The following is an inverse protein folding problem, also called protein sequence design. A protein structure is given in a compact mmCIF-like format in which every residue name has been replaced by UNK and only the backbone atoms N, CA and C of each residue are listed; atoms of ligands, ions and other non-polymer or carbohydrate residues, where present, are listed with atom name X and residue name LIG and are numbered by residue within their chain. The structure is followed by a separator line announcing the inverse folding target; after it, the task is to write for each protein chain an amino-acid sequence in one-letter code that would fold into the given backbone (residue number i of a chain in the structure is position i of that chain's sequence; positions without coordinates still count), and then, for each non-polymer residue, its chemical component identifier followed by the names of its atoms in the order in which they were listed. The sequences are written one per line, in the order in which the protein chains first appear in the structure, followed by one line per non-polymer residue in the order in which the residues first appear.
data_IF_668448133422
#
_entry.id   IF_668448133422
#
_cell.length_a   1.000
_cell.length_b   1.000
_cell.length_c   1.000
_cell.angle_alpha   90.00
_cell.angle_beta   90.00
_cell.angle_gamma   90.00
#
_symmetry.space_group_name_H-M   'P 1'
#
loop_
_entity.id
_entity.type
_entity.pdbx_description
1 polymer ?
#
# COMPACT_ATOMS: atom_id res chain seq x y z
N UNK A 1 1.51 16.84 -12.48
CA UNK A 1 1.59 16.25 -11.15
C UNK A 1 0.84 15.08 -11.33
N UNK A 2 0.88 13.86 -10.65
CA UNK A 2 -0.04 13.08 -10.16
C UNK A 2 -1.17 13.29 -9.20
N UNK A 3 -2.45 13.07 -9.60
CA UNK A 3 -3.75 13.21 -8.35
C UNK A 3 -3.38 13.01 -7.09
N UNK A 4 -2.54 11.78 -6.65
CA UNK A 4 -1.91 11.62 -5.68
C UNK A 4 -1.13 12.45 -4.37
N UNK A 5 0.03 13.14 -5.66
CA UNK A 5 0.54 14.39 -5.22
C UNK A 5 -0.23 15.42 -5.22
N UNK A 6 -1.03 16.00 -5.68
CA UNK A 6 -2.47 16.89 -5.53
C UNK A 6 -3.23 17.29 -4.16
N UNK A 7 -3.26 15.23 -3.59
CA UNK A 7 -4.20 15.02 -2.47
C UNK A 7 -3.25 15.63 -1.03
N UNK A 8 -1.79 15.06 -1.38
CA UNK A 8 -1.25 15.46 -0.22
C UNK A 8 -0.26 16.26 -0.27
N UNK A 9 0.28 16.68 -1.15
CA UNK A 9 0.85 18.11 -1.18
C UNK A 9 0.43 19.37 -1.03
N UNK A 10 -0.73 19.56 -1.78
CA UNK A 10 -1.22 21.06 -2.09
C UNK A 10 -1.55 21.35 -0.33
N UNK A 11 -1.52 22.63 -0.01
CA UNK A 11 -2.00 23.17 1.61
C UNK A 11 -3.28 23.79 1.99
N UNK A 12 -3.67 23.77 2.91
CA UNK A 12 -5.26 24.20 2.79
C UNK A 12 -5.63 25.46 2.07
N UNK A 13 -4.39 26.13 1.94
CA UNK A 13 -5.81 27.60 1.27
C UNK A 13 -5.62 27.50 -0.12
N UNK A 14 -5.13 26.12 -0.86
CA UNK A 14 -4.94 26.03 -2.28
C UNK A 14 -6.84 25.27 -2.35
N UNK A 15 -7.13 24.50 -0.98
CA UNK A 15 -8.41 23.61 -1.06
C UNK A 15 -9.29 24.75 -1.44
N UNK A 16 -9.37 25.77 -1.14
CA UNK A 16 -10.45 27.26 -1.11
C UNK A 16 -10.91 27.62 -2.55
N UNK A 17 -9.95 27.14 -3.22
CA UNK A 17 -9.60 27.93 -4.97
C UNK A 17 -11.00 26.86 -5.86
N UNK A 18 -11.53 27.95 -6.97
CA UNK A 18 -11.91 27.37 -7.66
C UNK A 18 -11.43 26.00 -8.62
N UNK A 19 -10.00 25.92 -8.90
CA UNK A 19 -9.46 24.80 -9.23
C UNK A 19 -9.79 23.48 -8.22
N UNK A 20 -9.66 23.68 -7.21
CA UNK A 20 -9.61 22.56 -6.05
C UNK A 20 -11.65 21.84 -6.36
N UNK A 21 -11.98 22.98 -6.52
CA UNK A 21 -13.43 22.98 -6.48
C UNK A 21 -13.44 21.85 -7.58
N UNK A 22 -13.23 22.27 -8.69
CA UNK A 22 -13.77 21.37 -9.91
C UNK A 22 -13.13 20.09 -10.25
N UNK A 23 -11.58 20.06 -9.58
CA UNK A 23 -11.14 18.31 -8.88
C UNK A 23 -12.27 17.87 -8.37
N UNK A 24 -12.76 18.39 -7.16
CA UNK A 24 -13.61 17.35 -6.67
C UNK A 24 -14.74 17.54 -6.74
N UNK A 25 -15.13 18.05 -7.75
CA UNK A 25 -16.18 17.91 -8.72
C UNK A 25 -16.09 16.72 -9.50
N UNK A 26 -15.15 16.68 -10.14
CA UNK A 26 -14.26 15.28 -11.24
C UNK A 26 -14.38 14.42 -10.18
N UNK A 27 -13.67 14.18 -9.45
CA UNK A 27 -13.55 13.30 -8.07
C UNK A 27 -14.77 12.03 -7.77
N UNK A 28 -15.72 13.22 -7.69
CA UNK A 28 -17.32 12.62 -7.40
C UNK A 28 -17.75 12.14 -8.46
N UNK A 29 -17.90 12.38 -9.58
CA UNK A 29 -18.36 12.14 -10.53
C UNK A 29 -18.09 10.56 -10.86
N UNK A 30 -16.74 10.61 -10.46
CA UNK A 30 -15.73 9.05 -11.01
C UNK A 30 -15.88 8.03 -9.82
N UNK A 31 -16.61 8.17 -8.61
CA UNK A 31 -16.97 7.53 -7.45
C UNK A 31 -17.75 6.20 -8.45
N UNK A 32 -17.22 5.40 -8.00
CA UNK A 32 -18.25 3.75 -8.04
C UNK A 32 -19.09 3.88 -7.17
N UNK A 33 -20.18 3.39 -7.73
CA UNK A 33 -21.47 2.30 -6.72
C UNK A 33 -21.03 1.95 -5.25
N UNK A 34 -20.08 1.22 -5.42
CA UNK A 34 -19.51 0.43 -4.46
C UNK A 34 -18.84 1.88 -3.78
N UNK A 35 -18.57 3.15 -3.50
CA UNK A 35 -17.72 4.15 -3.01
C UNK A 35 -16.82 4.48 -3.06
N UNK A 36 -15.82 3.13 -3.60
CA UNK A 36 -14.38 3.37 -3.76
C UNK A 36 -13.89 4.35 -5.50
N UNK A 37 -12.97 4.25 -6.37
CA UNK A 37 -12.30 5.02 -7.14
C UNK A 37 -11.63 3.89 -7.56
N UNK A 38 -11.29 4.55 -8.89
CA UNK A 38 -10.01 3.43 -9.77
C UNK A 38 -8.68 3.36 -9.53
N UNK A 39 -7.43 3.18 -9.90
CA UNK A 39 -6.39 3.24 -9.94
C UNK A 39 -5.97 4.23 -10.88
N UNK A 40 -4.57 4.49 -10.80
CA UNK A 40 -3.79 5.56 -11.77
C UNK A 40 -4.79 6.47 -12.64
N UNK A 41 -5.46 6.73 -12.35
CA UNK A 41 -6.66 7.93 -12.77
C UNK A 41 -6.20 9.53 -12.06
N UNK A 42 -5.73 10.86 -13.41
CA UNK A 42 -5.39 11.52 -12.64
C UNK A 42 -7.13 12.35 -12.80
N UNK A 43 -7.49 13.09 -12.24
CA UNK A 43 -8.84 13.34 -11.98
C UNK A 43 -8.67 14.49 -12.24
N UNK A 44 -7.36 15.84 -12.00
CA UNK A 44 -7.33 17.21 -11.99
C UNK A 44 -7.17 16.97 -13.75
N UNK A 45 -6.25 16.31 -14.28
CA UNK A 45 -5.94 16.59 -16.04
C UNK A 45 -7.01 16.31 -17.00
N UNK A 46 -6.72 17.09 -17.92
CA UNK A 46 -8.33 17.62 -19.26
C UNK A 46 -6.73 16.98 -20.51
N UNK A 47 -5.77 16.47 -20.43
CA UNK A 47 -5.03 15.75 -21.17
C UNK A 47 -5.86 14.64 -21.89
N UNK A 48 -5.63 14.11 -23.61
CA UNK A 48 -6.14 13.35 -24.26
C UNK A 48 -6.09 12.23 -23.46
N UNK A 49 -4.59 11.82 -23.11
CA UNK A 49 -4.66 10.32 -22.12
C UNK A 49 -5.10 10.46 -21.15
N UNK A 50 -5.35 11.40 -20.02
CA UNK A 50 -6.33 11.71 -18.80
C UNK A 50 -7.45 11.67 -19.16
N UNK A 51 -8.21 11.98 -20.32
CA UNK A 51 -9.45 11.83 -20.96
C UNK A 51 -9.81 10.49 -21.52
N UNK A 52 -8.95 9.64 -22.12
CA UNK A 52 -9.39 8.20 -22.29
C UNK A 52 -9.47 7.54 -21.06
N UNK A 53 -8.55 7.70 -19.96
CA UNK A 53 -8.57 6.93 -18.32
C UNK A 53 -9.77 7.19 -17.98
N UNK A 54 -10.25 8.27 -17.78
CA UNK A 54 -11.95 8.78 -17.30
C UNK A 54 -12.81 8.11 -17.92
N UNK A 55 -12.67 8.24 -19.24
CA UNK A 55 -13.86 7.55 -19.89
C UNK A 55 -13.89 5.87 -19.68
N UNK A 56 -12.88 5.43 -19.79
CA UNK A 56 -12.91 4.03 -19.40
C UNK A 56 -13.12 3.90 -17.53
N UNK A 57 -12.93 4.62 -16.83
CA UNK A 57 -13.71 4.87 -15.93
C UNK A 57 -14.92 4.63 -15.59
N UNK A 58 -15.43 5.62 -16.61
CA UNK A 58 -16.53 5.95 -16.73
C UNK A 58 -17.71 4.76 -17.04
N UNK A 59 -17.22 4.10 -18.50
CA UNK A 59 -17.72 3.07 -18.84
C UNK A 59 -17.97 1.65 -17.95
N UNK A 60 -16.92 1.48 -16.98
CA UNK A 60 -16.95 0.97 -16.09
C UNK A 60 -17.77 1.19 -14.88
N UNK A 61 -17.56 2.38 -14.53
CA UNK A 61 -18.90 2.53 -13.37
C UNK A 61 -20.45 2.12 -13.83
N UNK A 62 -20.88 2.37 -14.86
CA UNK A 62 -21.83 1.98 -15.89
C UNK A 62 -21.87 0.91 -16.79
N UNK A 63 -21.10 -0.42 -16.55
CA UNK A 63 -21.54 -1.51 -16.77
C UNK A 63 -22.12 -2.11 -15.76
N UNK A 64 -22.57 -3.52 -16.15
CA UNK A 64 -23.42 -4.42 -15.62
C UNK A 64 -23.09 -4.92 -14.08
N UNK A 65 -21.33 -5.17 -14.14
CA UNK A 65 -20.68 -5.66 -13.25
C UNK A 65 -20.12 -4.93 -12.05
N UNK A 66 -20.10 -3.30 -12.74
CA UNK A 66 -19.54 -2.06 -11.54
C UNK A 66 -18.11 -2.33 -10.89
N UNK A 67 -17.49 -3.19 -11.47
CA UNK A 67 -15.91 -3.64 -11.02
C UNK A 67 -15.17 -2.61 -11.36
N UNK A 68 -14.23 -1.90 -10.44
CA UNK A 68 -13.26 -1.03 -11.10
C UNK A 68 -12.67 -0.19 -9.94
N UNK A 69 -13.45 -0.22 -8.58
CA UNK A 69 -12.97 0.65 -7.15
C UNK A 69 -11.76 -0.46 -6.98
N UNK A 70 -10.87 0.20 -5.85
CA UNK A 70 -9.79 -0.67 -5.69
C UNK A 70 -8.92 0.65 -4.07
N UNK A 71 -7.68 -0.37 -3.51
CA UNK A 71 -6.83 0.45 -2.76
C UNK A 71 -5.37 0.34 -3.63
N UNK A 72 -4.93 -0.23 -4.38
CA UNK A 72 -4.21 -0.57 -5.15
C UNK A 72 -3.47 1.09 -5.60
N UNK A 73 -2.31 1.37 -5.13
CA UNK A 73 -1.57 2.33 -5.73
C UNK A 73 -1.91 3.25 -5.19
N UNK A 74 -2.45 3.58 -3.58
CA UNK A 74 -3.33 4.33 -3.17
C UNK A 74 -4.29 5.13 -3.42
N UNK A 75 -5.04 4.57 -4.87
CA UNK A 75 -6.47 5.20 -5.03
C UNK A 75 -7.72 4.60 -3.56
N UNK A 76 -8.85 5.20 -3.85
CA UNK A 76 -9.63 5.41 -2.81
C UNK A 76 -8.91 6.07 -1.68
N UNK A 77 -7.72 5.65 -0.83
CA UNK A 77 -7.33 6.90 0.05
C UNK A 77 -6.77 7.93 -0.24
N UNK A 78 -6.16 8.20 -1.46
CA UNK A 78 -6.17 9.37 -2.06
C UNK A 78 -7.05 10.77 -1.99
N UNK A 79 -8.39 9.61 -2.84
CA UNK A 79 -9.77 10.71 -3.13
C UNK A 79 -10.35 10.91 -1.04
N UNK A 80 -10.22 9.46 -0.50
CA UNK A 80 -11.00 10.59 0.92
C UNK A 80 -9.82 11.28 1.06
N UNK A 81 -9.20 11.42 1.35
CA UNK A 81 -8.09 12.41 1.61
C UNK A 81 -8.47 13.71 1.16
N UNK A 82 -8.66 14.04 -0.07
CA UNK A 82 -8.70 14.96 -1.15
C UNK A 82 -10.00 15.24 -0.81
N UNK A 83 -11.00 14.53 -0.72
CA UNK A 83 -12.60 14.98 0.02
C UNK A 83 -12.33 14.99 1.28
N UNK A 84 -11.97 15.04 2.52
CA UNK A 84 -11.74 15.61 3.30
C UNK A 84 -11.05 17.04 3.40
N UNK A 85 -10.16 17.13 3.08
CA UNK A 85 -9.55 18.49 3.08
C UNK A 85 -10.42 19.71 2.33
N UNK A 86 -10.94 19.49 1.17
CA UNK A 86 -11.58 20.23 0.80
C UNK A 86 -13.13 20.57 0.90
N UNK A 87 -13.87 19.35 1.67
CA UNK A 87 -14.62 19.70 2.97
C UNK A 87 -14.66 20.00 4.08
N UNK A 88 -13.11 20.29 4.62
CA UNK A 88 -13.38 20.81 5.73
C UNK A 88 -12.88 22.74 4.91
N UNK A 89 -12.67 22.83 3.71
CA UNK A 89 -12.48 24.49 3.13
C UNK A 89 -13.64 24.77 3.08
N UNK A 90 -14.40 23.96 2.46
CA UNK A 90 -15.81 24.86 1.99
C UNK A 90 -16.98 24.28 2.09
N UNK A 91 -16.94 23.36 3.30
CA UNK A 91 -18.60 22.32 4.01
C UNK A 91 -19.51 22.09 3.04
N UNK A 92 -19.08 21.63 1.97
CA UNK A 92 -20.28 21.81 0.95
C UNK A 92 -20.38 19.97 1.48
N UNK A 93 -21.82 20.31 1.68
CA UNK A 93 -22.20 18.25 1.70
C UNK A 93 -21.96 17.38 0.84
N UNK A 94 -22.08 17.38 -0.53
CA UNK A 94 -22.43 16.68 -1.52
C UNK A 94 -20.58 16.24 -1.33
N UNK A 95 -19.75 16.25 -0.85
CA UNK A 95 -18.24 16.57 -0.92
C UNK A 95 -18.01 15.37 0.74
N UNK A 96 -18.73 15.96 1.86
CA UNK A 96 -18.79 15.00 2.87
C UNK A 96 -19.95 13.53 2.65
N UNK A 97 -20.44 13.96 1.77
CA UNK A 97 -21.46 12.60 1.38
C UNK A 97 -20.90 11.54 0.71
N UNK A 98 -19.96 11.64 -0.31
CA UNK A 98 -18.77 11.03 -1.44
C UNK A 98 -17.56 10.65 -0.35
N UNK A 99 -17.24 11.16 0.61
CA UNK A 99 -16.59 10.77 1.64
C UNK A 99 -16.87 9.88 2.62
N UNK A 100 -17.96 9.87 3.22
CA UNK A 100 -18.63 8.74 4.05
C UNK A 100 -18.95 7.39 3.36
N UNK A 101 -19.27 7.71 1.66
CA UNK A 101 -19.42 6.81 1.15
C UNK A 101 -18.31 5.89 0.89
N UNK A 102 -17.06 6.76 0.50
CA UNK A 102 -15.42 5.94 0.64
C UNK A 102 -15.66 5.13 1.55
N UNK A 103 -15.67 5.50 2.79
CA UNK A 103 -15.27 5.19 4.58
C UNK A 103 -15.92 3.92 4.08
N UNK A 104 -17.11 4.24 3.68
CA UNK A 104 -18.58 2.97 4.05
C UNK A 104 -17.50 1.75 3.24
N UNK A 105 -17.22 2.35 1.59
CA UNK A 105 -16.50 0.91 0.85
C UNK A 105 -15.22 0.47 1.67
N UNK A 106 -14.48 1.28 2.35
CA UNK A 106 -13.16 0.21 3.15
C UNK A 106 -13.75 -0.30 3.85
N UNK A 107 -14.95 -0.10 5.09
CA UNK A 107 -14.95 -1.04 5.41
C UNK A 107 -15.61 -2.26 5.40
N UNK A 108 -16.74 -2.10 4.01
CA UNK A 108 -17.08 -3.37 3.20
C UNK A 108 -16.44 -4.03 2.75
N UNK A 109 -14.80 -3.67 2.26
CA UNK A 109 -14.22 -4.62 1.50
C UNK A 109 -13.09 -5.31 2.62
N UNK A 110 -13.18 -4.88 3.67
CA UNK A 110 -12.68 -5.64 4.76
C UNK A 110 -12.75 -7.43 4.83
N UNK A 111 -12.02 -8.11 4.76
CA UNK A 111 -12.42 -9.89 4.87
C UNK A 111 -12.23 -9.92 6.33
N UNK A 112 -13.21 -10.92 6.94
CA UNK A 112 -13.55 -11.30 8.23
C UNK A 112 -12.25 -11.76 8.93
N UNK A 113 -11.29 -12.21 8.55
CA UNK A 113 -9.81 -12.05 9.02
C UNK A 113 -8.95 -11.32 9.37
N UNK A 114 -9.60 -9.79 8.87
CA UNK A 114 -9.41 -8.29 8.96
C UNK A 114 -8.04 -7.88 7.76
N UNK A 115 -8.05 -8.70 6.60
CA UNK A 115 -6.87 -8.18 5.38
C UNK A 115 -8.21 -7.62 4.42
N UNK A 116 -7.59 -7.11 3.18
CA UNK A 116 -8.63 -6.20 2.13
C UNK A 116 -7.67 -7.11 0.82
N UNK A 117 -8.64 -7.36 -0.27
CA UNK A 117 -8.26 -7.48 -1.08
C UNK A 117 -7.91 -6.22 -2.08
N UNK A 118 -6.94 -6.31 -3.26
CA UNK A 118 -6.47 -5.26 -4.41
C UNK A 118 -7.69 -4.89 -4.64
N UNK A 119 -9.48 -5.44 -4.93
CA UNK A 119 -10.44 -4.87 -5.67
C UNK A 119 -11.65 -5.20 -4.76
N UNK A 120 -12.44 -4.49 -4.33
CA UNK A 120 -14.00 -4.54 -4.28
C UNK A 120 -14.90 -3.53 -4.78
N UNK A 121 -16.00 -4.40 -5.25
CA UNK A 121 -16.22 -6.04 -5.54
C UNK A 121 -15.35 -6.76 -6.50
N UNK A 122 -15.22 -7.92 -5.95
CA UNK A 122 -14.24 -8.57 -6.33
C UNK A 122 -14.56 -8.78 -8.31
N UNK A 123 -13.72 -8.88 -8.84
CA UNK A 123 -13.11 -9.14 -10.50
C UNK A 123 -13.93 -10.57 -10.49
N UNK A 124 -14.43 -11.21 -11.75
CA UNK A 124 -15.23 -11.90 -11.77
C UNK A 124 -14.15 -12.93 -12.25
N UNK A 125 -14.34 -14.24 -11.33
CA UNK A 125 -13.63 -15.23 -11.65
C UNK A 125 -12.76 -15.90 -13.50
N UNK A 126 -11.89 -16.07 -13.61
CA UNK A 126 -11.04 -17.05 -14.63
C UNK A 126 -12.24 -17.50 -15.36
N UNK A 127 -12.29 -18.25 -16.29
CA UNK A 127 -13.08 -19.12 -16.72
C UNK A 127 -12.41 -20.46 -16.33
N UNK A 128 -11.88 -20.81 -16.11
CA UNK A 128 -11.20 -21.73 -14.94
C UNK A 128 -11.54 -21.95 -13.09
N UNK A 129 -12.38 -21.17 -12.74
CA UNK A 129 -13.08 -20.49 -11.79
C UNK A 129 -12.23 -20.13 -10.32
N UNK A 130 -10.84 -20.29 -11.00
CA UNK A 130 -9.91 -19.64 -9.77
C UNK A 130 -10.06 -18.13 -9.34
N UNK A 131 -10.35 -17.50 -8.39
CA UNK A 131 -9.63 -15.91 -8.01
C UNK A 131 -8.67 -15.72 -8.83
N UNK A 132 -8.76 -14.38 -9.11
CA UNK A 132 -8.07 -13.08 -9.50
C UNK A 132 -6.87 -13.41 -8.25
N UNK A 133 -5.92 -13.08 -8.41
CA UNK A 133 -4.43 -12.51 -7.58
C UNK A 133 -5.22 -11.44 -6.97
N UNK A 134 -5.87 -10.29 -7.26
CA UNK A 134 -6.59 -9.31 -6.93
C UNK A 134 -7.63 -9.55 -5.65
N UNK A 135 -7.96 -11.10 -5.44
CA UNK A 135 -8.38 -11.24 -4.30
C UNK A 135 -8.21 -11.50 -2.76
N UNK A 136 -6.57 -11.78 -2.83
CA UNK A 136 -5.61 -11.84 -1.79
C UNK A 136 -5.64 -10.34 -1.16
N UNK A 137 -5.28 -11.07 -0.26
CA UNK A 137 -4.79 -9.90 1.17
C UNK A 137 -3.20 -8.93 0.44
N UNK A 138 -3.80 -7.93 0.08
CA UNK A 138 -2.89 -7.13 -0.72
C UNK A 138 -2.01 -6.39 0.14
N UNK A 139 -0.95 -6.53 0.89
CA UNK A 139 0.35 -5.71 0.75
C UNK A 139 1.53 -4.73 -0.09
N UNK A 140 1.20 -5.37 -0.91
CA UNK A 140 1.89 -4.68 -2.21
C UNK A 140 0.99 -3.45 -2.48
N UNK A 141 2.36 -2.51 -2.47
CA UNK A 141 2.37 -1.09 -2.83
C UNK A 141 2.01 -0.63 -1.67
N UNK A 142 1.83 -0.83 -0.37
CA UNK A 142 1.55 -0.42 0.77
C UNK A 142 -0.31 -0.37 0.73
N UNK A 143 -0.63 -0.78 0.44
CA UNK A 143 -1.75 -0.93 -0.17
C UNK A 143 -3.09 -1.30 1.52
N UNK A 144 -2.79 -2.16 2.02
CA UNK A 144 -3.67 -2.33 3.08
C UNK A 144 -3.28 -1.46 3.91
N UNK A 145 -2.02 -0.96 4.56
CA UNK A 145 -1.62 0.02 5.27
C UNK A 145 -1.96 1.04 4.97
N UNK A 146 -2.19 1.83 4.10
CA UNK A 146 -2.41 2.79 3.71
C UNK A 146 -3.88 2.85 3.88
N UNK A 147 -5.23 2.10 3.51
CA UNK A 147 -6.09 1.47 4.41
C UNK A 147 -6.44 1.95 6.06
N UNK A 148 -5.41 1.05 6.69
CA UNK A 148 -5.22 1.09 7.81
C UNK A 148 -4.89 2.45 8.69
N UNK A 149 -4.12 3.39 7.63
CA UNK A 149 -3.70 4.52 8.75
C UNK A 149 -4.82 5.30 8.17
N UNK A 150 -5.91 5.05 7.00
CA UNK A 150 -6.40 6.26 6.73
C UNK A 150 -7.61 6.31 8.14
N UNK A 151 -8.11 5.01 8.09
CA UNK A 151 -9.18 4.24 8.68
C UNK A 151 -8.70 4.75 10.55
N UNK A 152 -7.66 4.61 11.02
CA UNK A 152 -7.05 4.89 12.41
C UNK A 152 -6.89 6.63 12.31
N UNK A 153 -6.91 7.51 11.09
CA UNK A 153 -6.77 9.16 11.16
C UNK A 153 -8.05 9.58 11.33
N UNK A 154 -9.17 8.67 10.50
CA UNK A 154 -10.82 9.02 10.39
C UNK A 154 -11.16 9.27 12.11
N UNK A 155 -10.86 7.88 12.90
CA UNK A 155 -11.04 7.48 13.86
C UNK A 155 -10.95 8.23 15.07
N UNK A 156 -9.33 8.76 14.88
CA UNK A 156 -9.31 9.76 16.21
C UNK A 156 -8.93 11.09 15.72
N UNK A 157 -10.30 11.32 14.44
CA UNK A 157 -10.56 12.76 14.44
C UNK A 157 -9.20 13.48 13.82
N UNK A 158 -8.53 13.09 13.49
CA UNK A 158 -6.84 13.96 12.93
C UNK A 158 -7.38 14.17 12.01
N UNK A 159 -7.01 15.89 11.56
CA UNK A 159 -6.89 16.62 10.25
C UNK A 159 -6.53 15.64 9.06
N UNK A 160 -7.27 16.40 7.87
CA UNK A 160 -8.38 17.13 7.80
C UNK A 160 -9.70 16.63 8.26
N UNK A 161 -9.57 14.69 9.22
CA UNK A 161 -10.65 13.92 9.28
C UNK A 161 -12.12 14.97 10.18
N UNK A 162 -11.42 15.64 11.10
CA UNK A 162 -11.73 16.22 12.34
C UNK A 162 -13.22 16.88 12.46
N UNK A 163 -13.15 17.37 11.03
CA UNK A 163 -14.04 18.03 10.69
C UNK A 163 -15.75 17.57 10.15
N UNK A 164 -15.45 15.93 10.84
CA UNK A 164 -16.52 14.89 9.96
C UNK A 164 -17.51 15.06 10.78
N UNK A 165 -17.00 14.99 12.20
CA UNK A 165 -18.04 14.48 13.67
C UNK A 165 -18.62 13.88 13.43
N UNK A 166 -18.37 12.33 13.46
CA UNK A 166 -18.50 11.21 13.18
C UNK A 166 -19.70 10.72 14.73
N UNK A 167 -20.57 10.38 14.44
CA UNK A 167 -21.63 9.08 15.55
C UNK A 167 -19.71 8.13 15.95
N UNK A 168 -20.45 7.96 17.48
CA UNK A 168 -19.15 7.28 18.60
C UNK A 168 -19.33 5.39 17.72
N UNK A 169 -19.98 5.49 17.38
CA UNK A 169 -20.80 3.70 17.02
C UNK A 169 -19.62 3.95 15.50
N UNK A 170 -19.66 4.93 14.42
CA UNK A 170 -19.03 4.74 13.17
C UNK A 170 -17.36 5.00 13.53
N UNK A 171 -16.76 5.73 15.09
CA UNK A 171 -15.29 5.61 14.92
C UNK A 171 -15.02 4.62 16.12
N UNK A 172 -15.94 3.75 16.56
CA UNK A 172 -15.60 2.18 17.45
C UNK A 172 -15.35 1.81 15.84
N UNK A 173 -16.79 1.33 15.09
CA UNK A 173 -16.36 0.18 13.80
C UNK A 173 -15.13 0.56 13.19
N UNK A 174 -14.55 1.90 12.92
CA UNK A 174 -13.50 2.10 12.38
C UNK A 174 -12.25 1.26 13.49
N UNK A 175 -12.49 1.49 14.31
CA UNK A 175 -11.17 1.27 15.62
C UNK A 175 -11.52 -0.11 15.42
N UNK A 176 -12.27 -0.93 15.59
CA UNK A 176 -12.47 -2.43 15.19
C UNK A 176 -11.88 -3.21 14.05
N UNK A 177 -11.89 -2.22 12.87
CA UNK A 177 -11.55 -3.00 11.39
C UNK A 177 -10.08 -2.42 11.64
N UNK A 178 -9.41 -1.23 12.06
CA UNK A 178 -8.54 -0.97 12.57
C UNK A 178 -7.86 -2.22 12.93
N UNK A 179 -8.35 -2.58 14.12
CA UNK A 179 -7.44 -3.66 14.98
C UNK A 179 -7.46 -5.10 14.60
N UNK A 180 -8.36 -5.80 13.79
CA UNK A 180 -8.64 -6.88 12.84
C UNK A 180 -7.58 -6.68 11.84
N UNK A 181 -7.04 -5.91 11.23
CA UNK A 181 -6.33 -5.62 10.51
C UNK A 181 -4.61 -5.89 11.27
N UNK A 182 -4.46 -5.10 12.23
CA UNK A 182 -3.21 -5.39 13.04
C UNK A 182 -2.97 -6.88 13.29
N UNK A 183 -3.93 -7.76 14.04
CA UNK A 183 -4.14 -9.17 13.54
C UNK A 183 -3.91 -10.07 12.27
N UNK A 184 -4.76 -9.73 11.36
CA UNK A 184 -4.47 -9.86 9.94
C UNK A 184 -3.21 -9.78 9.46
N UNK A 185 -2.01 -8.64 9.62
CA UNK A 185 -0.65 -8.14 9.42
C UNK A 185 -0.29 -9.51 10.23
N UNK A 186 -0.38 -9.44 11.69
CA UNK A 186 0.35 -10.28 12.62
C UNK A 186 0.44 -12.14 12.03
N UNK A 187 -0.83 -12.24 11.39
CA UNK A 187 -1.27 -13.87 11.24
C UNK A 187 -0.37 -13.93 9.69
N UNK A 188 -0.13 -13.20 9.10
CA UNK A 188 0.29 -13.37 7.94
C UNK A 188 2.08 -12.99 7.69
N UNK A 189 2.23 -13.08 9.14
CA UNK A 189 3.62 -12.90 8.87
C UNK A 189 4.49 -14.30 9.06
N UNK A 190 5.32 -14.13 8.28
CA UNK A 190 5.93 -15.60 7.92
C UNK A 190 6.47 -16.14 8.46
N UNK A 191 6.69 -17.77 9.05
CA UNK A 191 6.85 -18.26 9.84
C UNK A 191 8.27 -19.67 9.30
N UNK A 192 9.36 -19.70 9.37
CA UNK A 192 10.20 -19.92 8.95
C UNK A 192 11.32 -20.69 9.73
N UNK A 193 11.40 -22.02 10.25
CA UNK A 193 11.76 -23.46 11.00
C UNK A 193 11.19 -22.78 12.52
N UNK A 194 9.93 -22.41 12.46
CA UNK A 194 9.36 -21.83 13.88
C UNK A 194 10.13 -20.49 14.15
N UNK A 195 10.23 -19.69 13.76
CA UNK A 195 10.56 -18.17 13.68
C UNK A 195 10.06 -17.56 12.90
N UNK A 196 9.38 -16.61 13.60
CA UNK A 196 9.03 -15.33 12.56
C UNK A 196 10.35 -14.50 12.11
N UNK A 197 9.68 -13.93 10.59
CA UNK A 197 10.64 -13.59 9.76
C UNK A 197 9.95 -12.22 9.07
N UNK A 198 9.77 -11.44 7.92
CA UNK A 198 8.62 -10.74 7.02
C UNK A 198 7.79 -11.09 6.47
N UNK A 199 7.09 -10.71 5.77
CA UNK A 199 5.54 -11.11 4.72
C UNK A 199 6.09 -10.87 3.09
N UNK A 200 4.83 -11.48 3.01
CA UNK A 200 4.51 -11.67 1.46
C UNK A 200 4.09 -10.36 1.09
N UNK A 201 4.14 -9.80 -0.28
CA UNK A 201 3.13 -9.04 -1.17
C UNK A 201 2.04 -8.68 -0.87
N UNK A 202 1.41 -10.42 -0.99
CA UNK A 202 -0.07 -10.67 -1.11
C UNK A 202 -0.04 -12.14 -0.28
N UNK A 203 -0.72 -12.37 0.94
CA UNK A 203 -1.40 -13.74 1.51
C UNK A 203 -2.67 -14.00 0.75
N UNK A 204 -2.90 -15.43 0.56
CA UNK A 204 -4.38 -16.16 -0.03
C UNK A 204 -5.53 -15.39 1.55
N UNK A 205 -6.49 -15.08 0.98
CA UNK A 205 -7.45 -14.83 1.71
C UNK A 205 -8.51 -15.62 3.05
N UNK A 206 -7.79 -16.55 2.85
CA UNK A 206 -8.57 -18.16 3.49
C UNK A 206 -7.28 -18.77 4.29
N UNK A 207 -5.82 -19.12 3.69
CA UNK A 207 -4.78 -19.68 4.65
C UNK A 207 -4.19 -18.76 5.43
N UNK A 208 -4.23 -17.50 4.74
CA UNK A 208 -3.18 -16.25 5.22
C UNK A 208 -1.75 -16.86 4.64
N UNK A 209 -1.62 -17.54 3.73
CA UNK A 209 -0.42 -18.61 3.67
C UNK A 209 0.36 -17.25 2.45
N UNK A 210 1.48 -17.22 1.75
CA UNK A 210 2.14 -16.43 1.07
C UNK A 210 1.70 -17.38 -0.57
N UNK A 211 1.04 -15.48 -1.38
CA UNK A 211 0.62 -15.82 -2.20
C UNK A 211 1.01 -15.22 -3.39
N UNK A 212 1.67 -15.94 -4.76
CA UNK A 212 2.02 -15.07 -6.21
C UNK A 212 1.20 -14.30 -6.59
N UNK A 213 1.16 -12.98 -7.41
CA UNK A 213 0.15 -12.24 -8.25
C UNK A 213 0.76 -12.49 -9.52
N UNK A 214 1.29 -11.23 -9.92
CA UNK A 214 1.50 -11.41 -11.36
C UNK A 214 2.69 -12.49 -11.71
N UNK A 215 2.85 -12.73 -12.89
CA UNK A 215 4.38 -13.77 -13.34
C UNK A 215 5.35 -13.05 -12.62
N UNK A 216 5.73 -11.97 -12.50
CA UNK A 216 7.58 -11.35 -11.95
C UNK A 216 7.34 -10.91 -10.41
N UNK A 217 6.06 -11.71 -9.68
CA UNK A 217 5.85 -11.38 -8.42
C UNK A 217 5.57 -12.75 -7.52
N UNK A 218 6.16 -13.71 -7.79
CA UNK A 218 6.28 -14.94 -6.70
C UNK A 218 5.95 -14.35 -5.38
N UNK A 219 5.14 -15.74 -4.54
CA UNK A 219 5.17 -15.61 -3.28
C UNK A 219 6.76 -15.47 -2.75
N UNK A 220 6.81 -14.75 -2.37
CA UNK A 220 8.25 -14.49 -1.09
C UNK A 220 8.21 -13.62 0.01
N UNK A 221 9.16 -13.44 0.73
CA UNK A 221 9.45 -12.76 1.48
C UNK A 221 9.84 -11.56 0.84
N UNK A 222 9.13 -10.09 1.74
CA UNK A 222 9.76 -8.78 1.30
C UNK A 222 10.54 -8.16 2.13
N UNK A 223 11.63 -7.93 1.27
CA UNK A 223 12.71 -7.18 1.80
C UNK A 223 12.66 -5.30 1.81
N UNK A 224 12.05 -4.92 1.60
CA UNK A 224 12.22 -3.73 1.44
C UNK A 224 10.47 -2.96 1.52
N UNK A 225 9.97 -2.36 0.49
CA UNK A 225 8.92 -1.57 0.69
C UNK A 225 7.89 -2.14 1.59
N UNK A 226 6.91 -3.33 1.89
CA UNK A 226 6.04 -3.50 2.33
C UNK A 226 6.38 -4.11 3.30
N UNK A 227 7.44 -4.55 3.77
CA UNK A 227 7.38 -4.69 5.17
C UNK A 227 8.31 -3.62 5.84
N UNK A 228 8.56 -2.81 5.64
CA UNK A 228 8.89 -1.45 5.99
C UNK A 228 8.06 -1.10 6.01
N UNK A 229 6.68 -0.40 5.53
CA UNK A 229 5.39 0.08 5.88
C UNK A 229 4.33 -0.48 6.50
N UNK A 230 5.08 -2.35 6.97
CA UNK A 230 4.15 -2.86 7.89
C UNK A 230 4.98 -2.69 9.30
N UNK A 231 6.13 -2.09 9.31
CA UNK A 231 6.96 -1.90 10.61
C UNK A 231 6.85 -1.04 10.98
N UNK A 232 6.54 -0.05 10.14
CA UNK A 232 6.21 1.67 10.46
C UNK A 232 4.92 1.82 11.22
N UNK A 233 3.73 0.93 10.78
CA UNK A 233 2.49 0.94 11.07
C UNK A 233 2.44 0.12 12.96
N UNK A 234 3.15 -1.08 12.71
CA UNK A 234 3.23 -1.67 13.93
C UNK A 234 3.95 -0.68 15.03
N UNK A 235 5.15 -0.18 14.67
CA UNK A 235 5.94 0.66 15.83
C UNK A 235 5.22 2.02 16.29
N UNK A 236 4.46 2.47 15.32
CA UNK A 236 3.68 3.55 15.68
C UNK A 236 2.50 3.09 16.28
N UNK A 237 2.00 1.98 16.76
CA UNK A 237 0.80 1.77 17.61
C UNK A 237 1.24 2.28 19.19
N UNK A 238 0.47 2.99 20.35
CA UNK A 238 0.49 4.02 21.50
C UNK A 238 1.45 2.58 22.20
N UNK A 239 0.24 1.63 22.23
CA UNK A 239 0.40 0.28 23.36
C UNK A 239 0.56 -0.68 22.55
N UNK A 240 1.85 -1.47 22.10
CA UNK A 240 2.32 -2.04 21.25
C UNK A 240 1.81 -3.66 22.43
N UNK A 241 1.04 -4.71 21.93
CA UNK A 241 0.98 -5.98 22.91
C UNK A 241 2.55 -6.75 22.77
N UNK A 242 2.65 -7.39 23.29
CA UNK A 242 3.84 -8.17 23.35
C UNK A 242 4.37 -9.24 22.14
N UNK A 243 2.57 -9.80 21.22
CA UNK A 243 2.58 -9.87 20.11
C UNK A 243 3.08 -9.15 18.90
N UNK A 244 2.88 -8.23 19.26
CA UNK A 244 3.56 -6.84 18.32
C UNK A 244 5.21 -6.81 18.38
N UNK A 245 5.38 -6.77 19.30
CA UNK A 245 6.64 -6.60 20.12
C UNK A 245 7.66 -7.81 19.53
N UNK A 246 7.37 -9.32 19.85
CA UNK A 246 8.08 -10.10 19.20
C UNK A 246 8.09 -9.73 17.46
N UNK A 247 7.27 -10.04 16.97
CA UNK A 247 6.29 -9.30 15.01
C UNK A 247 7.53 -8.58 15.18
N UNK A 248 7.94 -7.15 15.26
CA UNK A 248 8.24 -5.88 14.54
C UNK A 248 10.31 -6.51 14.89
N UNK A 249 10.36 -7.17 16.31
CA UNK A 249 11.78 -7.34 16.57
C UNK A 249 12.33 -8.40 15.37
N UNK A 250 11.67 -9.77 15.13
CA UNK A 250 11.63 -10.77 14.33
C UNK A 250 11.94 -10.17 12.95
N UNK A 251 11.06 -9.85 12.43
CA UNK A 251 11.13 -8.55 11.23
C UNK A 251 12.62 -7.98 11.11
N UNK A 252 12.53 -6.98 12.15
CA UNK A 252 13.83 -6.08 11.60
C UNK A 252 15.88 -6.80 12.27
N UNK A 253 15.18 -8.16 13.21
CA UNK A 253 16.43 -9.02 12.70
C UNK A 253 16.57 -9.38 11.64
N UNK A 254 15.79 -10.31 10.92
CA UNK A 254 15.41 -10.87 9.74
C UNK A 254 15.93 -9.34 8.36
N UNK A 255 15.83 -8.47 8.58
CA UNK A 255 16.35 -7.27 7.31
C UNK A 255 17.48 -6.77 7.80
N UNK A 256 18.35 -6.96 9.23
CA UNK A 256 19.49 -7.01 9.26
C UNK A 256 20.23 -8.11 8.94
N UNK A 257 19.88 -9.17 9.11
CA UNK A 257 20.75 -10.50 8.53
C UNK A 257 20.28 -10.36 7.11
N UNK A 258 19.53 -10.16 6.16
CA UNK A 258 19.33 -10.02 4.94
C UNK A 258 19.20 -8.56 4.03
N UNK A 259 20.77 -8.10 4.63
CA UNK A 259 21.10 -6.78 3.54
C UNK A 259 22.09 -7.40 2.90
N UNK A 260 21.69 -6.94 1.77
CA UNK A 260 23.04 -6.95 0.69
C UNK A 260 24.28 -5.98 0.88
N UNK A 261 25.62 -6.51 1.50
CA UNK A 261 26.52 -5.75 1.42
C UNK A 261 27.08 -4.81 0.80
N UNK A 262 27.88 -4.38 1.02
CA UNK A 262 28.84 -3.26 -0.08
C UNK A 262 28.05 -3.10 -1.46
N UNK A 263 26.82 -3.20 -1.55
CA UNK A 263 26.33 -3.01 -2.81
C UNK A 263 25.42 -1.68 -2.47
N UNK A 264 25.12 -1.15 -4.13
CA UNK A 264 24.53 -0.19 -4.76
C UNK A 264 23.80 -0.22 -6.04
N UNK A 265 22.43 0.55 -5.98
CA UNK A 265 21.59 0.68 -7.35
C UNK A 265 22.19 1.95 -7.92
N UNK A 266 22.85 1.63 -8.85
CA UNK A 266 23.35 2.66 -10.00
C UNK A 266 22.35 2.92 -11.07
N UNK A 267 22.35 4.21 -11.39
CA UNK A 267 21.43 4.79 -12.46
C UNK A 267 22.43 4.99 -13.79
N UNK A 268 22.70 4.48 -14.61
CA UNK A 268 23.88 4.68 -15.71
C UNK A 268 22.79 5.14 -17.49
N UNK A 269 23.25 5.37 -18.66
CA UNK A 269 23.10 5.87 -19.74
C UNK A 269 23.77 4.88 -20.12
N UNK A 270 22.56 3.53 -20.84
CA UNK A 270 23.15 2.63 -21.55
C UNK A 270 23.89 2.98 -23.13
N UNK A 271 23.99 2.24 -24.07
CA UNK A 271 24.69 2.36 -25.05
C UNK A 271 23.42 2.84 -26.01
N UNK A 272 22.29 2.42 -25.79
CA UNK A 272 21.49 3.26 -26.85
C UNK A 272 21.13 4.34 -25.88
N UNK A 273 21.23 5.07 -25.12
CA UNK A 273 21.11 6.09 -24.78
C UNK A 273 20.03 6.13 -23.85
N UNK A 274 19.39 5.50 -23.86
CA UNK A 274 18.49 5.31 -22.59
C UNK A 274 19.10 5.28 -20.84
N UNK A 275 18.22 5.58 -19.76
CA UNK A 275 18.48 5.38 -18.54
C UNK A 275 18.40 3.93 -18.25
N UNK A 276 19.35 3.70 -17.60
CA UNK A 276 19.26 2.29 -17.25
C UNK A 276 19.97 1.84 -15.77
N UNK A 277 19.56 0.63 -15.19
CA UNK A 277 20.00 0.30 -13.50
C UNK A 277 20.89 -0.85 -13.99
N UNK A 278 22.07 -0.78 -12.77
CA UNK A 278 22.32 -1.79 -12.50
C UNK A 278 23.20 -2.03 -10.99
N UNK A 279 23.16 -3.22 -10.27
CA UNK A 279 23.87 -3.32 -9.13
C UNK A 279 25.57 -2.66 -9.57
N UNK A 280 26.03 -1.83 -8.38
CA UNK A 280 27.69 -1.95 -8.22
C UNK A 280 27.79 -2.13 -6.91
N UNK A 281 29.40 -2.49 -7.11
CA UNK A 281 29.92 -2.45 -5.39
C UNK A 281 30.33 -1.22 -4.97
N UNK A 282 29.70 -0.69 -3.89
CA UNK A 282 30.13 0.07 -2.99
C UNK A 282 30.63 0.32 -1.55
N UNK A 283 31.84 0.12 -1.17
CA UNK A 283 31.73 -0.36 0.19
C UNK A 283 30.97 0.79 1.41
N UNK A 284 30.60 0.05 2.02
CA UNK A 284 29.76 0.83 3.23
C UNK A 284 28.29 0.82 3.12
N UNK A 285 28.34 0.70 1.96
CA UNK A 285 27.11 0.72 1.47
C UNK A 285 25.64 -0.50 1.57
N UNK A 286 24.59 -0.67 1.98
CA UNK A 286 24.01 -1.82 2.31
C UNK A 286 22.40 -1.42 1.49
N UNK A 287 21.87 -2.62 0.95
CA UNK A 287 20.57 -2.72 0.04
C UNK A 287 19.78 -3.51 0.09
N UNK A 288 18.44 -3.78 0.09
CA UNK A 288 17.88 -5.01 0.30
C UNK A 288 17.01 -5.06 -1.53
N UNK A 289 17.25 -6.70 -1.50
CA UNK A 289 15.81 -6.73 -2.75
C UNK A 289 14.71 -6.68 -2.12
N UNK A 290 13.61 -6.87 -3.07
CA UNK A 290 11.74 -6.35 -2.65
C UNK A 290 11.79 -7.87 -2.39
N UNK A 291 11.89 -8.72 -3.21
CA UNK A 291 11.64 -9.91 -2.83
C UNK A 291 13.17 -11.51 -2.88
N UNK A 292 12.87 -11.61 -1.95
CA UNK A 292 13.65 -13.30 -1.39
C UNK A 292 12.73 -14.21 -1.67
N UNK A 293 13.37 -15.71 -1.88
CA UNK A 293 12.88 -16.76 -2.21
C UNK A 293 12.54 -17.11 -0.69
N UNK A 294 11.06 -17.74 -0.58
CA UNK A 294 10.20 -18.91 0.50
C UNK A 294 11.81 -19.76 1.06
N UNK A 295 12.00 -20.39 -0.06
CA UNK A 295 12.95 -21.53 0.13
C UNK A 295 14.37 -20.94 0.17
N UNK A 296 15.23 -20.22 -0.26
CA UNK A 296 16.83 -20.26 -0.03
C UNK A 296 16.73 -18.72 0.90
N UNK A 297 16.01 -18.06 0.89
CA UNK A 297 15.86 -16.93 1.20
C UNK A 297 16.87 -15.58 0.41
N UNK A 298 17.26 -16.35 -0.85
CA UNK A 298 18.02 -15.58 -1.62
C UNK A 298 17.21 -14.58 -2.56
N UNK A 299 17.51 -13.44 -2.79
CA UNK A 299 17.23 -12.10 -3.30
C UNK A 299 17.21 -12.94 -4.74
N UNK A 300 16.33 -12.03 -5.26
CA UNK A 300 16.21 -12.41 -6.84
C UNK A 300 15.52 -11.17 -7.34
N UNK A 301 15.51 -11.05 -8.56
CA UNK A 301 14.52 -10.68 -10.15
C UNK A 301 13.72 -11.43 -10.65
N UNK A 302 13.11 -11.07 -11.65
CA UNK A 302 11.95 -11.66 -11.69
C UNK A 302 11.61 -10.99 -13.44
N UNK A 303 11.65 -11.62 -15.05
CA UNK A 303 10.60 -11.04 -15.64
C UNK A 303 9.48 -11.58 -15.78
N UNK A 304 8.46 -11.24 -17.00
CA UNK A 304 7.12 -11.56 -17.26
C UNK A 304 7.18 -13.08 -17.45
N UNK A 305 8.08 -13.83 -17.46
CA UNK A 305 7.92 -15.42 -17.91
C UNK A 305 7.66 -16.00 -15.97
N UNK A 306 8.07 -15.27 -15.20
CA UNK A 306 7.84 -16.13 -13.71
C UNK A 306 9.33 -16.24 -13.40
N UNK A 307 10.51 -16.54 -14.18
CA UNK A 307 11.55 -17.20 -13.95
C UNK A 307 12.83 -16.22 -13.24
N UNK A 308 12.89 -16.92 -11.44
CA UNK A 308 13.80 -16.31 -11.17
C UNK A 308 15.40 -15.68 -11.35
N UNK A 309 15.66 -14.76 -11.36
CA UNK A 309 16.87 -14.47 -12.31
C UNK A 309 17.86 -13.98 -10.84
N UNK A 310 19.02 -13.93 -10.89
CA UNK A 310 20.02 -13.58 -9.63
C UNK A 310 20.46 -11.87 -10.10
N UNK A 311 20.47 -11.58 -10.88
CA UNK A 311 20.58 -9.93 -10.82
C UNK A 311 19.96 -9.59 -12.52
N UNK A 312 19.61 -7.88 -11.86
CA UNK A 312 19.06 -6.93 -12.94
C UNK A 312 19.21 -7.40 -14.54
N UNK A 313 20.98 -7.71 -15.06
CA UNK A 313 21.40 -7.86 -16.16
C UNK A 313 20.42 -9.01 -17.01
N UNK A 314 20.12 -10.18 -16.40
CA UNK A 314 19.30 -11.46 -16.98
C UNK A 314 17.84 -11.03 -17.13
N UNK A 315 17.20 -9.37 -16.84
CA UNK A 315 15.91 -9.51 -17.08
C UNK A 315 15.69 -8.31 -18.15
N UNK A 316 14.68 -8.31 -18.91
CA UNK A 316 14.26 -7.51 -19.79
C UNK A 316 15.06 -5.93 -19.64
N UNK A 317 14.92 -4.87 -20.06
CA UNK A 317 14.89 -3.36 -19.96
C UNK A 317 13.90 -3.12 -19.31
N UNK A 318 12.20 -3.09 -19.66
CA UNK A 318 11.35 -3.17 -19.09
C UNK A 318 11.35 -3.50 -17.53
N UNK A 319 11.37 -4.35 -17.44
CA UNK A 319 10.83 -4.77 -15.80
C UNK A 319 12.47 -4.46 -15.10
N UNK A 320 13.46 -4.14 -15.63
CA UNK A 320 14.62 -3.86 -15.19
C UNK A 320 14.29 -2.13 -14.32
N UNK A 321 13.92 -1.73 -15.56
CA UNK A 321 13.61 0.01 -15.03
C UNK A 321 12.34 -0.11 -14.23
N UNK A 322 11.21 -0.56 -15.23
CA UNK A 322 9.58 -0.14 -14.92
C UNK A 322 9.61 -0.67 -13.08
N UNK A 323 9.93 -1.74 -12.24
CA UNK A 323 9.81 -1.95 -11.25
C UNK A 323 11.34 -1.66 -10.03
N UNK A 324 10.82 -1.39 -8.82
CA UNK A 324 11.11 -1.04 -7.72
C UNK A 324 11.93 -2.79 -6.79
N UNK A 325 12.86 -3.27 -8.14
CA UNK A 325 13.53 -4.39 -7.62
C UNK A 325 14.41 -4.15 -6.11
N UNK A 326 15.21 -3.06 -5.83
CA UNK A 326 15.78 -2.76 -4.84
C UNK A 326 15.69 -1.49 -3.66
N UNK A 327 16.01 -1.31 -2.77
CA UNK A 327 15.73 0.04 -2.08
C UNK A 327 16.77 -0.29 -0.88
N UNK A 328 16.53 1.26 -0.32
CA UNK A 328 17.12 1.19 1.20
C UNK A 328 16.99 1.74 2.08
N UNK A 329 15.43 2.04 2.13
CA UNK A 329 14.36 2.31 3.27
C UNK A 329 14.52 1.23 4.83
N UNK A 330 14.92 0.09 4.39
CA UNK A 330 15.05 -0.93 5.48
C UNK A 330 16.28 -0.62 6.70
N UNK A 331 17.05 0.42 5.76
CA UNK A 331 17.94 1.14 6.67
C UNK A 331 17.68 1.69 8.21
N UNK A 332 16.45 3.05 7.61
CA UNK A 332 15.78 3.69 8.27
C UNK A 332 15.09 3.17 9.65
N UNK A 333 14.23 2.31 8.97
CA UNK A 333 13.55 1.05 10.13
C UNK A 333 14.90 0.80 11.32
N UNK A 334 15.48 -0.17 10.56
CA UNK A 334 16.75 -1.03 11.60
C UNK A 334 17.28 0.16 12.95
N UNK A 335 17.83 1.68 11.89
CA UNK A 335 18.44 2.81 12.77
C UNK A 335 17.43 3.01 13.96
N UNK A 336 16.10 3.32 13.75
CA UNK A 336 14.63 3.74 14.61
C UNK A 336 14.50 2.61 15.78
N UNK A 337 14.59 1.54 15.27
CA UNK A 337 14.37 0.28 16.40
C UNK A 337 14.85 0.50 17.76
N UNK A 338 16.11 0.43 17.69
CA UNK A 338 16.93 0.47 19.18
C UNK A 338 15.71 1.66 20.34
N UNK A 339 15.58 2.79 19.36
CA UNK A 339 15.07 4.20 20.24
C UNK A 339 13.53 3.65 20.26
N UNK A 340 12.82 3.03 19.52
CA UNK A 340 11.39 2.57 19.69
C UNK A 340 11.01 1.64 21.08
N UNK A 341 12.70 0.79 20.78
CA UNK A 341 12.12 -0.03 22.31
C UNK A 341 12.28 0.28 23.41
N UNK A 342 13.66 1.79 23.60
CA UNK A 342 13.73 2.58 24.58
C UNK A 342 12.68 2.97 25.24
N UNK A 343 11.90 3.50 24.29
CA UNK A 343 10.01 4.39 24.85
C UNK A 343 9.65 3.33 25.05
N UNK A 344 9.37 2.76 24.55
CA UNK A 344 8.45 1.15 25.37
C UNK A 344 8.76 0.85 26.93
N UNK A 345 9.86 1.07 27.48
CA UNK A 345 10.38 1.11 28.54
C UNK A 345 9.85 1.59 29.56
N UNK A 346 10.32 3.08 28.80
CA UNK A 346 9.81 4.31 29.84
C UNK A 346 8.44 4.44 29.83
N UNK A 347 7.28 3.96 29.19
CA UNK A 347 6.36 4.06 28.95
C UNK A 347 5.54 2.92 30.75
N UNK A 348 6.62 1.67 30.24
CA UNK A 348 5.77 0.53 31.46
C UNK A 348 6.27 1.24 32.97
N UNK A 349 7.00 1.94 33.61
CA UNK A 349 7.61 2.70 34.64
C UNK A 349 7.39 3.91 34.99
N UNK A 350 6.55 4.22 33.67
CA UNK A 350 5.29 5.55 34.22
C UNK A 350 3.92 5.02 34.67
#
# INVERSE_FOLDING_TARGET
MRFKKVAYQMNDQWFTTAEARCIADSVMKYQFPSGGWAKNTDWHLSTPGATEAKQLVWNQIHSDNGVGSTIDNGATTSELLFLAKIYKATKKKAYREALLKGIDYLLAAQYDNGGWPQYYPHKPKNNEGHPFYSDHITFNDNAMVFVMQTLRSIANEQAPYDVLNLPEETKERLNQSFNKGIECILNCQIKKNGRLTVWCQQHDEYTLAPAPARAYELASFTGSHETVEILELLMSLPAPTPRVLASVTAAVEWLKSHAIQDMALETYTNRDGKRDRRLVHRFGSQIWARYYNLDTEEPYVCDRDGIPQPSLEYIGYERRNGYGWYGTTPANVIKRYPEWMRSLVNINNN
#
